data_IF_675894641584
#
_entry.id   IF_675894641584
#
_cell.length_a   1.000
_cell.length_b   1.000
_cell.length_c   1.000
_cell.angle_alpha   90.00
_cell.angle_beta   90.00
_cell.angle_gamma   90.00
#
_symmetry.space_group_name_H-M   'P 1'
#
loop_
_entity.id
_entity.type
_entity.pdbx_description
1 polymer ?
#
# COMPACT_ATOMS: atom_id res chain seq x y z
N UNK A 1 31.96 -10.49 19.24
CA UNK A 1 31.64 -11.46 18.66
C UNK A 1 30.01 -10.87 18.32
N UNK A 2 29.80 -10.43 17.66
CA UNK A 2 28.03 -9.62 17.48
C UNK A 2 27.26 -10.95 17.07
N UNK A 3 26.16 -11.26 17.96
CA UNK A 3 25.36 -12.09 17.99
C UNK A 3 24.20 -11.31 16.95
N UNK A 4 24.02 -12.06 15.98
CA UNK A 4 23.05 -11.58 15.69
C UNK A 4 21.11 -11.55 15.91
N UNK A 5 21.19 -10.45 15.89
CA UNK A 5 19.56 -10.04 16.41
C UNK A 5 18.31 -10.57 15.65
N UNK A 6 18.20 -11.79 15.93
CA UNK A 6 17.12 -12.24 15.12
C UNK A 6 15.77 -12.38 15.92
N UNK A 7 14.89 -11.79 15.04
CA UNK A 7 13.67 -11.98 15.89
C UNK A 7 13.34 -10.53 16.63
N UNK A 8 14.06 -10.17 17.27
CA UNK A 8 14.03 -8.80 18.08
C UNK A 8 12.87 -7.68 17.79
N UNK A 9 12.21 -7.89 16.85
CA UNK A 9 10.87 -7.20 16.97
C UNK A 9 9.56 -8.07 17.99
N UNK A 10 10.04 -9.13 18.10
CA UNK A 10 9.08 -9.72 19.29
C UNK A 10 9.25 -9.66 20.57
N UNK A 11 10.93 -8.91 21.13
CA UNK A 11 11.45 -9.43 22.10
C UNK A 11 12.07 -7.56 22.19
N UNK A 12 11.32 -6.90 21.93
CA UNK A 12 11.73 -5.06 22.36
C UNK A 12 12.30 -4.94 23.09
N UNK A 13 13.37 -4.24 23.79
CA UNK A 13 14.20 -4.15 24.65
C UNK A 13 14.56 -2.77 24.51
N UNK A 14 13.88 -1.57 25.38
CA UNK A 14 14.28 -0.30 25.33
C UNK A 14 15.57 0.10 25.70
N UNK A 15 16.34 -0.62 25.84
CA UNK A 15 17.87 0.04 26.08
C UNK A 15 18.41 -0.28 25.42
N UNK A 16 18.14 -1.01 24.34
CA UNK A 16 19.18 -0.80 22.76
C UNK A 16 18.39 0.14 21.60
N UNK A 17 19.46 0.52 21.19
CA UNK A 17 19.50 1.47 19.88
C UNK A 17 19.49 0.50 18.72
N UNK A 18 18.19 0.21 18.41
CA UNK A 18 17.67 -0.61 16.90
C UNK A 18 18.00 0.20 16.12
N UNK A 19 18.14 1.56 16.14
CA UNK A 19 19.03 2.01 14.47
C UNK A 19 20.66 1.80 14.17
N UNK A 20 21.93 1.71 15.13
CA UNK A 20 22.74 1.25 15.03
C UNK A 20 22.99 -0.94 14.95
N UNK A 21 21.68 -1.01 14.81
CA UNK A 21 21.60 -2.75 14.61
C UNK A 21 21.04 -3.03 13.07
N UNK A 22 21.49 -2.85 12.59
CA UNK A 22 21.52 -3.06 10.81
C UNK A 22 21.54 -4.49 10.73
N UNK A 23 21.73 -5.34 11.31
CA UNK A 23 21.17 -6.64 11.59
C UNK A 23 20.07 -7.08 12.04
N UNK A 24 19.21 -6.08 12.71
CA UNK A 24 17.80 -6.44 13.77
C UNK A 24 17.09 -7.03 12.36
N UNK A 25 16.28 -8.21 12.55
CA UNK A 25 15.65 -8.66 11.78
C UNK A 25 14.46 -9.12 12.36
N UNK A 26 13.48 -9.02 12.21
CA UNK A 26 11.77 -9.49 12.37
C UNK A 26 12.09 -11.28 12.01
N UNK A 27 13.08 -11.37 10.82
CA UNK A 27 13.16 -12.98 10.98
C UNK A 27 11.68 -13.09 9.42
N UNK A 28 11.49 -14.34 8.95
CA UNK A 28 10.64 -15.13 7.59
C UNK A 28 9.16 -15.04 8.08
N UNK A 29 8.70 -14.36 7.02
CA UNK A 29 7.55 -14.47 7.31
C UNK A 29 6.68 -16.07 6.73
N UNK A 30 6.96 -17.31 7.54
CA UNK A 30 7.12 -18.86 6.51
C UNK A 30 6.05 -19.40 7.45
N UNK A 31 5.35 -18.97 8.87
CA UNK A 31 4.24 -19.93 9.49
C UNK A 31 3.11 -19.75 9.01
N UNK A 32 2.53 -20.56 8.37
CA UNK A 32 0.96 -20.72 7.83
C UNK A 32 0.28 -20.85 8.77
N UNK A 33 -0.63 -19.97 9.42
CA UNK A 33 -1.70 -20.39 9.97
C UNK A 33 -2.71 -21.11 9.50
N UNK A 34 -3.10 -22.16 10.48
CA UNK A 34 -3.93 -23.67 10.00
C UNK A 34 -5.85 -23.25 10.05
N UNK A 35 -6.22 -22.03 10.17
CA UNK A 35 -7.43 -21.81 10.38
C UNK A 35 -7.75 -20.62 8.38
N UNK A 36 -6.86 -19.66 8.64
CA UNK A 36 -6.94 -18.97 7.59
C UNK A 36 -5.93 -18.96 6.48
N UNK A 37 -4.64 -19.49 6.87
CA UNK A 37 -3.72 -19.58 5.84
C UNK A 37 -3.00 -18.52 5.75
N UNK A 38 -2.90 -17.29 6.51
CA UNK A 38 -2.03 -16.42 6.29
C UNK A 38 -0.83 -16.85 6.60
N UNK A 39 0.39 -15.80 6.25
CA UNK A 39 1.61 -16.15 6.40
C UNK A 39 1.84 -15.00 7.80
N UNK A 40 2.93 -15.85 8.29
CA UNK A 40 2.87 -14.92 9.62
C UNK A 40 4.48 -15.60 9.95
N UNK A 41 5.01 -14.36 11.19
CA UNK A 41 6.12 -14.62 11.76
C UNK A 41 6.34 -15.34 13.09
N UNK A 42 7.35 -16.29 12.67
CA UNK A 42 7.64 -17.29 14.32
C UNK A 42 7.08 -17.12 15.05
N UNK A 43 7.30 -15.62 16.00
CA UNK A 43 6.97 -15.13 17.07
C UNK A 43 5.84 -14.54 17.58
N UNK A 44 5.15 -14.79 16.43
CA UNK A 44 3.60 -13.78 16.36
C UNK A 44 2.46 -14.22 16.76
N UNK A 45 1.91 -13.69 18.00
CA UNK A 45 0.58 -14.52 18.52
C UNK A 45 -0.26 -14.76 17.66
N UNK A 46 -0.97 -16.02 18.07
CA UNK A 46 -2.04 -16.63 17.48
C UNK A 46 -3.75 -15.55 17.29
N UNK A 47 -3.33 -14.66 18.15
CA UNK A 47 -4.37 -13.44 18.49
C UNK A 47 -4.25 -12.65 17.39
N UNK A 48 -3.04 -12.37 17.09
CA UNK A 48 -2.67 -11.16 15.61
C UNK A 48 -3.14 -11.70 14.24
N UNK A 49 -3.21 -12.85 14.21
CA UNK A 49 -3.85 -13.31 12.93
C UNK A 49 -5.61 -13.66 13.08
N UNK A 50 -6.41 -14.69 12.40
CA UNK A 50 -7.62 -14.87 12.50
C UNK A 50 -8.27 -14.48 14.09
N UNK A 51 -7.95 -13.66 14.74
CA UNK A 51 -8.14 -14.29 16.73
C UNK A 51 -8.00 -15.55 17.26
N UNK A 52 -7.24 -16.20 16.84
CA UNK A 52 -7.40 -17.77 17.05
C UNK A 52 -8.66 -18.51 16.27
N UNK A 53 -8.67 -18.22 15.46
CA UNK A 53 -10.00 -18.88 14.13
C UNK A 53 -11.10 -18.25 14.76
N UNK A 54 -11.20 -17.38 15.51
CA UNK A 54 -12.90 -16.25 16.14
C UNK A 54 -12.79 -15.49 14.74
N UNK A 55 -12.15 -15.09 13.92
CA UNK A 55 -12.28 -14.64 12.65
C UNK A 55 -12.25 -15.40 11.39
N UNK A 56 -13.01 -15.39 11.19
CA UNK A 56 -13.44 -15.80 9.16
C UNK A 56 -13.54 -15.30 8.28
N UNK A 57 -12.20 -14.69 7.74
CA UNK A 57 -12.18 -13.95 6.44
C UNK A 57 -12.69 -14.21 5.43
N UNK A 58 -13.52 -13.70 4.49
CA UNK A 58 -14.18 -14.32 3.17
C UNK A 58 -12.91 -14.44 2.44
N UNK A 59 -13.13 -15.82 1.39
CA UNK A 59 -12.04 -15.86 0.38
C UNK A 59 -11.65 -14.50 -0.63
N UNK A 60 -10.94 -14.09 -0.64
CA UNK A 60 -10.49 -13.02 -2.10
C UNK A 60 -10.97 -13.46 -3.50
N UNK A 61 -12.26 -12.64 -4.05
CA UNK A 61 -12.21 -13.19 -5.38
C UNK A 61 -11.22 -12.82 -6.37
N UNK A 62 -11.33 -13.70 -7.13
CA UNK A 62 -9.81 -13.61 -7.76
C UNK A 62 -10.25 -12.09 -8.68
N UNK A 63 -8.95 -11.08 -8.70
CA UNK A 63 -8.97 -9.82 -9.06
C UNK A 63 -9.17 -10.26 -10.59
N UNK A 64 -9.94 -9.06 -11.46
CA UNK A 64 -10.26 -8.92 -12.68
C UNK A 64 -9.38 -9.20 -13.91
N UNK A 65 -9.29 -9.36 -14.88
CA UNK A 65 -8.15 -8.69 -15.99
C UNK A 65 -8.00 -7.64 -15.95
N UNK A 66 -6.71 -6.77 -16.33
CA UNK A 66 -5.50 -7.30 -16.72
C UNK A 66 -4.93 -7.51 -15.28
N UNK A 67 -5.15 -7.18 -14.22
CA UNK A 67 -4.75 -7.14 -12.46
C UNK A 67 -4.48 -8.66 -12.51
N UNK A 68 -5.31 -9.57 -12.45
CA UNK A 68 -4.87 -10.99 -12.05
C UNK A 68 -3.54 -11.36 -12.89
N UNK A 69 -3.65 -11.83 -13.88
CA UNK A 69 -2.51 -11.84 -14.55
C UNK A 69 -0.92 -10.74 -14.16
N UNK A 70 -1.06 -9.94 -14.16
CA UNK A 70 0.26 -8.81 -13.44
C UNK A 70 0.38 -9.45 -11.93
N UNK A 71 -0.49 -10.07 -11.29
CA UNK A 71 -0.37 -10.19 -9.86
C UNK A 71 -0.10 -12.03 -9.90
N UNK A 72 0.17 -12.75 -10.75
CA UNK A 72 0.07 -13.97 -10.70
C UNK A 72 2.02 -14.43 -10.45
N UNK A 73 2.84 -13.90 -10.87
CA UNK A 73 4.59 -14.02 -10.91
C UNK A 73 4.82 -15.20 -11.27
N UNK A 74 3.38 -15.46 -12.87
CA UNK A 74 4.08 -16.43 -13.22
C UNK A 74 4.46 -16.10 -15.14
N UNK A 75 3.78 -14.84 -15.48
CA UNK A 75 4.12 -14.17 -16.82
C UNK A 75 5.47 -13.59 -17.11
N UNK A 76 6.31 -12.89 -18.10
CA UNK A 76 6.78 -12.14 -18.14
C UNK A 76 6.84 -11.10 -17.72
N UNK A 77 5.11 -10.38 -17.89
CA UNK A 77 4.77 -9.59 -17.57
C UNK A 77 4.63 -9.25 -15.92
N UNK A 78 4.30 -10.05 -15.23
CA UNK A 78 4.34 -10.07 -13.91
C UNK A 78 5.31 -9.84 -13.21
N UNK A 79 6.48 -10.83 -13.72
CA UNK A 79 7.75 -10.78 -12.94
C UNK A 79 8.66 -9.28 -13.20
N UNK A 80 8.39 -9.15 -14.06
CA UNK A 80 8.52 -7.90 -14.38
C UNK A 80 7.93 -5.96 -13.30
N UNK A 81 6.56 -6.67 -13.43
CA UNK A 81 5.70 -5.62 -12.50
C UNK A 81 5.90 -5.80 -11.27
N UNK A 82 5.65 -6.92 -10.77
CA UNK A 82 5.66 -7.20 -8.93
C UNK A 82 6.81 -6.38 -8.46
N UNK A 83 8.67 -6.56 -9.01
CA UNK A 83 9.19 -5.51 -8.16
C UNK A 83 9.06 -4.23 -8.74
N UNK A 84 8.33 -3.57 -9.34
CA UNK A 84 8.55 -2.00 -9.84
C UNK A 84 6.94 -1.66 -9.86
N UNK A 85 6.43 -2.26 -8.84
CA UNK A 85 4.56 -2.28 -8.48
C UNK A 85 4.51 -0.55 -8.06
N UNK A 86 5.56 -0.37 -6.98
CA UNK A 86 5.39 0.71 -6.05
C UNK A 86 5.47 1.87 -7.20
N UNK A 87 6.86 1.72 -8.16
CA UNK A 87 7.01 2.84 -9.26
C UNK A 87 5.62 3.54 -9.77
N UNK A 88 5.39 2.39 -10.58
CA UNK A 88 3.78 2.09 -11.33
C UNK A 88 2.59 3.17 -10.50
N UNK A 89 2.56 2.60 -9.23
CA UNK A 89 1.59 3.37 -8.45
C UNK A 89 1.91 4.92 -8.08
N UNK A 90 2.83 4.85 -7.76
CA UNK A 90 3.36 6.21 -7.17
C UNK A 90 3.46 6.77 -8.85
N UNK A 91 3.59 6.86 -9.94
CA UNK A 91 2.76 7.84 -11.19
C UNK A 91 1.90 8.07 -11.21
N UNK A 92 1.38 6.92 -10.50
CA UNK A 92 -0.38 7.58 -10.85
C UNK A 92 -0.89 8.20 -9.49
N UNK A 93 -0.23 8.42 -8.66
CA UNK A 93 -0.10 9.17 -7.16
C UNK A 93 -0.95 10.95 -7.15
N UNK A 94 -0.84 11.16 -8.87
CA UNK A 94 -0.77 12.37 -8.54
C UNK A 94 -2.20 12.80 -8.54
N UNK A 95 -2.69 13.84 -7.70
CA UNK A 95 -3.91 14.13 -7.23
C UNK A 95 -4.07 15.52 -7.93
N UNK A 96 -4.99 16.05 -8.96
CA UNK A 96 -5.06 17.56 -9.09
C UNK A 96 -6.20 18.04 -8.44
N UNK A 97 -6.03 19.34 -8.11
CA UNK A 97 -7.51 20.11 -7.43
C UNK A 97 -8.57 20.67 -8.56
N UNK A 98 -9.61 19.69 -8.97
CA UNK A 98 -10.41 21.03 -9.68
C UNK A 98 -11.58 21.56 -8.83
N UNK A 99 -12.03 22.76 -9.27
CA UNK A 99 -13.31 23.86 -9.13
C UNK A 99 -13.68 24.41 -9.86
N UNK A 100 -15.05 24.46 -9.44
CA UNK A 100 -16.57 24.57 -10.53
C UNK A 100 -16.21 26.53 -10.56
N UNK A 101 -15.64 26.80 -9.33
CA UNK A 101 -15.73 28.28 -9.89
C UNK A 101 -13.95 28.81 -9.48
N UNK A 102 -13.17 29.58 -10.16
CA UNK A 102 -12.19 30.41 -9.79
C UNK A 102 -12.26 31.92 -9.40
N UNK A 103 -12.03 32.42 -8.42
CA UNK A 103 -11.68 33.99 -7.96
C UNK A 103 -10.62 34.53 -7.81
N UNK A 104 -10.31 35.26 -8.53
CA UNK A 104 -8.94 35.86 -8.62
C UNK A 104 -8.87 36.74 -8.21
N UNK A 105 -8.26 36.88 -6.87
CA UNK A 105 -7.64 38.69 -6.30
C UNK A 105 -6.85 39.36 -7.23
N UNK A 106 -6.86 40.58 -7.36
CA UNK A 106 -5.91 41.25 -8.14
C UNK A 106 -4.70 41.16 -6.81
N UNK A 107 -2.98 41.46 -7.56
CA UNK A 107 -2.14 41.60 -6.55
C UNK A 107 -0.90 40.31 -6.42
N UNK A 108 -0.32 40.44 -5.46
CA UNK A 108 0.60 38.77 -5.29
C UNK A 108 -0.53 38.21 -4.38
N UNK A 109 -0.85 37.10 -4.38
CA UNK A 109 -1.63 36.79 -3.64
C UNK A 109 -0.69 35.00 -3.52
N UNK A 110 -0.04 34.79 -2.27
CA UNK A 110 1.00 33.88 -2.39
C UNK A 110 0.17 32.42 -1.87
N UNK A 111 -1.26 32.44 -1.48
CA UNK A 111 -1.74 31.09 -0.75
C UNK A 111 -2.89 30.89 -1.87
N UNK A 112 -3.34 29.83 -2.32
CA UNK A 112 -4.53 29.44 -2.74
C UNK A 112 -5.54 28.88 -1.58
N UNK A 113 -6.94 29.76 -1.28
CA UNK A 113 -8.07 29.29 -0.51
C UNK A 113 -9.13 28.17 -1.58
N UNK A 114 -8.92 27.47 -0.63
CA UNK A 114 -10.77 26.45 -1.29
C UNK A 114 -11.56 26.77 -0.15
N UNK A 115 -12.76 26.82 -0.68
CA UNK A 115 -13.90 26.64 -0.07
C UNK A 115 -14.60 26.21 -0.35
N UNK A 116 -15.39 25.34 0.52
CA UNK A 116 -16.59 24.08 0.46
C UNK A 116 -16.21 22.70 0.46
N UNK A 117 -16.29 21.47 0.45
CA UNK A 117 -16.19 20.16 0.44
C UNK A 117 -15.30 19.73 -0.97
N UNK A 118 -14.19 18.97 -0.01
CA UNK A 118 -12.87 18.32 -1.29
C UNK A 118 -13.38 17.22 -0.83
N UNK A 119 -13.75 16.31 -2.36
CA UNK A 119 -13.85 15.40 -2.85
C UNK A 119 -12.58 14.30 -3.44
N UNK A 120 -12.51 13.48 -2.97
CA UNK A 120 -11.55 12.95 -4.21
C UNK A 120 -12.05 11.92 -4.75
N UNK A 121 -11.87 12.61 -6.74
CA UNK A 121 -12.60 11.92 -7.60
C UNK A 121 -11.35 11.27 -8.67
N UNK A 122 -12.04 9.69 -8.57
CA UNK A 122 -11.16 9.02 -9.44
C UNK A 122 -11.74 9.50 -10.95
N UNK A 123 -11.14 9.27 -11.76
CA UNK A 123 -11.01 9.75 -13.24
C UNK A 123 -11.11 8.54 -14.11
N UNK A 124 -11.83 8.58 -14.90
CA UNK A 124 -11.16 7.41 -15.85
C UNK A 124 -10.00 8.28 -16.79
N UNK A 125 -9.17 6.75 -16.50
CA UNK A 125 -7.80 7.11 -17.54
C UNK A 125 -7.67 7.52 -18.92
N UNK A 126 -8.86 7.30 -19.37
CA UNK A 126 -8.82 7.39 -20.73
C UNK A 126 -10.86 8.56 -21.56
N UNK A 127 -10.54 9.47 -21.47
CA UNK A 127 -11.20 9.91 -21.95
C UNK A 127 -12.89 9.72 -22.36
N UNK A 128 -14.09 9.92 -22.15
CA UNK A 128 -15.11 9.21 -23.09
C UNK A 128 -15.23 9.61 -24.04
N UNK A 129 -15.40 8.81 -25.47
CA UNK A 129 -15.55 9.27 -27.00
C UNK A 129 -16.41 10.87 -27.07
N UNK A 130 -15.56 11.41 -27.51
CA UNK A 130 -15.86 12.68 -28.53
C UNK A 130 -15.49 13.85 -27.10
N UNK A 131 -14.84 13.60 -26.05
CA UNK A 131 -14.85 14.48 -24.81
C UNK A 131 -12.98 14.62 -24.87
N UNK A 132 -12.42 16.08 -24.59
CA UNK A 132 -10.79 15.89 -24.03
C UNK A 132 -10.77 15.55 -23.24
N UNK A 133 -9.41 15.24 -22.83
CA UNK A 133 -8.62 14.48 -21.20
C UNK A 133 -9.26 16.09 -20.63
N UNK A 134 -9.77 15.76 -19.21
CA UNK A 134 -10.14 16.59 -18.28
C UNK A 134 -9.54 15.49 -16.77
N UNK A 135 -8.71 16.71 -16.02
CA UNK A 135 -8.48 15.81 -15.19
C UNK A 135 -9.72 16.43 -14.11
N UNK A 136 -10.41 15.32 -13.06
CA UNK A 136 -11.57 15.28 -12.38
C UNK A 136 -11.77 16.20 -11.43
#
# INVERSE_FOLDING_TARGET
>A
MWQGLYLEAFRYDPTKDYWLHHKATTGKMNVICKYCRAKTFKCETPGMRCSNAKVKLPSQDQPPEPLHSLMSGVTLESTHFLPIIRKYNACFQMTSFGTTAVVREEGFMPTFKIQGQIYHRFGSLLPFQDRTSQFL
#
